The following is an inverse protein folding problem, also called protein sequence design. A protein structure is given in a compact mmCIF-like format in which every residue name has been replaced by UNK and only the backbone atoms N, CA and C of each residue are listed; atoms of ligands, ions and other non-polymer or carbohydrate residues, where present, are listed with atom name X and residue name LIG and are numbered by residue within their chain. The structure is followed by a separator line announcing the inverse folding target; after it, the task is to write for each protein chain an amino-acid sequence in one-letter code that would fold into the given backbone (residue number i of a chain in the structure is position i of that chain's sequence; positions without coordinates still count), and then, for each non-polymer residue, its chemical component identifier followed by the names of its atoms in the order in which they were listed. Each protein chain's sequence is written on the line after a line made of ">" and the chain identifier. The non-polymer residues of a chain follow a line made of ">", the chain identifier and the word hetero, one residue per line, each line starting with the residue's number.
data_IF_154846937144
#
_entry.id   IF_154846937144
#
_cell.length_a   1.000
_cell.length_b   1.000
_cell.length_c   1.000
_cell.angle_alpha   90.00
_cell.angle_beta   90.00
_cell.angle_gamma   90.00
#
_symmetry.space_group_name_H-M   'P 1'
#
loop_
_entity.id
_entity.type
_entity.pdbx_description
1 polymer ?
#
# COMPACT_ATOMS: atom_id res chain seq x y z
N UNK A 1 21.55 2.55 8.38
CA UNK A 1 21.80 0.95 7.76
C UNK A 1 20.52 0.98 6.36
N UNK A 2 20.76 1.18 5.17
CA UNK A 2 19.59 1.81 4.33
C UNK A 2 18.30 0.45 4.19
N UNK A 3 18.33 -0.79 4.78
CA UNK A 3 17.42 -1.73 4.83
C UNK A 3 16.33 -1.12 5.11
N UNK A 4 15.94 -0.39 6.32
CA UNK A 4 14.47 0.18 6.70
C UNK A 4 13.46 0.96 5.55
N UNK A 5 14.68 1.90 4.87
CA UNK A 5 14.05 2.60 4.22
C UNK A 5 13.63 2.10 2.94
N UNK A 6 14.68 1.05 2.71
CA UNK A 6 13.89 0.24 1.04
C UNK A 6 12.87 -0.66 1.08
N UNK A 7 12.80 -0.94 2.32
CA UNK A 7 11.94 -1.57 2.63
C UNK A 7 10.64 -0.58 2.84
N UNK A 8 10.27 0.33 3.53
CA UNK A 8 9.32 1.61 3.97
C UNK A 8 9.04 1.66 2.37
N UNK A 9 10.11 2.19 1.21
CA UNK A 9 10.35 2.82 0.37
C UNK A 9 9.34 1.69 -0.86
N UNK A 10 9.74 0.41 -0.26
CA UNK A 10 9.24 -0.78 -1.51
C UNK A 10 7.85 -0.98 -1.10
N UNK A 11 7.64 -0.97 0.61
CA UNK A 11 6.11 -1.34 0.77
C UNK A 11 5.44 -0.06 0.46
N UNK A 12 5.76 0.93 0.23
CA UNK A 12 4.50 1.92 0.08
C UNK A 12 4.52 2.37 -1.63
N UNK A 13 5.48 2.17 -2.13
CA UNK A 13 5.65 3.09 -3.49
C UNK A 13 5.03 1.00 -4.16
N UNK A 14 5.56 -0.06 -3.93
CA UNK A 14 5.40 -0.91 -4.56
C UNK A 14 4.05 -1.47 -4.63
N UNK A 15 3.46 -1.59 -3.21
CA UNK A 15 2.02 -1.78 -3.30
C UNK A 15 1.12 -1.17 -3.80
N UNK A 16 1.33 0.39 -3.81
CA UNK A 16 0.34 1.39 -4.22
C UNK A 16 0.39 1.57 -5.71
N UNK A 17 1.68 1.04 -6.64
CA UNK A 17 2.05 1.16 -7.81
C UNK A 17 1.81 -0.23 -8.30
N UNK A 18 1.69 -1.12 -8.33
CA UNK A 18 1.06 -2.59 -8.28
C UNK A 18 -0.57 -2.58 -7.97
N UNK A 19 -0.96 -2.45 -7.16
CA UNK A 19 -2.52 -1.76 -7.76
C UNK A 19 -3.25 -1.37 -8.53
N UNK A 20 -2.50 -0.04 -8.01
CA UNK A 20 -3.33 0.56 -9.04
C UNK A 20 -2.87 0.78 -10.77
N UNK A 21 -1.71 0.04 -10.86
CA UNK A 21 -1.31 -0.08 -12.81
C UNK A 21 -2.01 -1.64 -13.02
N UNK A 22 -2.26 -2.40 -12.16
CA UNK A 22 -3.23 -4.14 -12.42
C UNK A 22 -4.37 -3.30 -12.35
N UNK A 23 -5.05 -2.64 -11.54
CA UNK A 23 -6.62 -2.00 -12.02
C UNK A 23 -6.66 -1.28 -12.92
N UNK A 24 -5.65 -0.40 -13.23
CA UNK A 24 -5.64 0.41 -14.80
C UNK A 24 -5.56 -0.65 -15.64
N UNK A 25 -4.75 -1.19 -16.01
CA UNK A 25 -4.65 -2.49 -17.13
C UNK A 25 -5.95 -3.26 -17.02
N UNK A 26 -6.74 -3.52 -15.94
CA UNK A 26 -7.70 -4.35 -16.03
C UNK A 26 -9.05 -4.06 -16.60
N UNK A 27 -9.06 -2.77 -16.43
CA UNK A 27 -9.95 -1.52 -17.04
C UNK A 27 -9.88 -1.43 -18.54
N UNK A 28 -7.92 -0.72 -18.59
CA UNK A 28 -7.74 -0.61 -20.31
C UNK A 28 -8.35 -2.06 -20.98
N UNK A 29 -7.53 -3.13 -20.92
CA UNK A 29 -7.83 -4.02 -21.37
C UNK A 29 -9.32 -4.78 -21.58
N UNK A 30 -10.20 -3.84 -20.75
CA UNK A 30 -12.11 -4.34 -20.95
C UNK A 30 -12.33 -5.74 -19.76
N UNK A 31 -10.82 -6.18 -18.95
CA UNK A 31 -11.06 -7.22 -18.54
C UNK A 31 -12.17 -6.79 -17.12
N UNK A 32 -12.34 -5.69 -16.58
CA UNK A 32 -13.11 -5.32 -15.86
C UNK A 32 -13.73 -3.73 -15.70
N UNK A 33 -14.90 -3.44 -15.48
CA UNK A 33 -15.17 -2.64 -15.21
C UNK A 33 -15.26 -1.45 -13.92
N UNK A 34 -15.59 -0.33 -13.71
CA UNK A 34 -15.02 0.59 -12.57
C UNK A 34 -16.84 0.23 -11.98
N UNK A 35 -17.18 -0.32 -10.95
CA UNK A 35 -18.96 -0.10 -10.52
C UNK A 35 -19.13 1.24 -10.51
N UNK A 36 -20.86 1.71 -10.95
CA UNK A 36 -21.88 2.39 -11.38
C UNK A 36 -21.07 3.28 -9.70
N UNK A 37 -20.89 4.60 -10.05
CA UNK A 37 -20.74 5.73 -9.64
C UNK A 37 -19.26 5.98 -8.64
N UNK A 38 -18.56 4.87 -8.81
CA UNK A 38 -16.78 4.53 -8.65
C UNK A 38 -16.48 5.66 -9.35
N UNK A 39 -15.20 6.71 -8.92
CA UNK A 39 -14.38 7.25 -9.76
C UNK A 39 -13.06 7.19 -9.60
N UNK A 40 -11.98 7.63 -10.35
CA UNK A 40 -10.56 7.14 -10.36
C UNK A 40 -9.77 7.39 -8.84
N UNK A 41 -10.47 8.50 -8.22
CA UNK A 41 -9.94 9.02 -7.40
C UNK A 41 -10.70 8.06 -5.70
N UNK A 42 -11.41 7.34 -5.96
CA UNK A 42 -11.87 6.21 -5.01
C UNK A 42 -11.09 4.59 -5.37
N UNK A 43 -10.86 4.61 -6.86
CA UNK A 43 -10.38 3.55 -7.00
C UNK A 43 -8.14 3.62 -6.26
N UNK A 44 -7.90 5.19 -6.64
CA UNK A 44 -6.80 5.23 -6.28
C UNK A 44 -6.61 5.37 -4.32
N UNK A 45 -7.96 5.86 -4.28
CA UNK A 45 -7.34 5.94 -2.61
C UNK A 45 -7.75 4.29 -2.18
N UNK A 46 -8.50 3.87 -2.42
CA UNK A 46 -8.85 2.22 -2.34
C UNK A 46 -7.01 1.81 -2.57
N UNK A 47 -6.41 1.76 -3.84
CA UNK A 47 -5.01 1.06 -3.92
C UNK A 47 -3.95 1.40 -3.25
N UNK A 48 -4.20 2.45 -2.22
CA UNK A 48 -3.75 3.36 -1.03
C UNK A 48 -3.72 2.55 0.06
N UNK A 49 -4.88 1.83 0.31
CA UNK A 49 -5.33 1.12 1.80
C UNK A 49 -4.59 0.08 1.61
N UNK A 50 -4.55 -0.72 -0.14
CA UNK A 50 -3.69 -2.12 -0.06
C UNK A 50 -2.21 -1.90 0.12
N UNK A 51 -1.87 -0.75 0.27
CA UNK A 51 -0.52 -0.75 1.38
C UNK A 51 -0.56 -1.01 2.49
N UNK A 52 -1.61 -1.02 3.24
CA UNK A 52 -1.78 -1.66 4.65
C UNK A 52 -1.11 -3.04 4.91
N UNK A 53 0.35 -3.24 4.69
CA UNK A 53 0.96 -4.72 4.96
C UNK A 53 1.02 -5.25 6.06
N UNK A 54 0.77 -4.69 7.44
CA UNK A 54 1.14 -5.05 8.65
C UNK A 54 1.77 -6.16 8.82
N UNK A 55 0.56 -7.11 9.01
CA UNK A 55 0.67 -8.78 9.48
C UNK A 55 0.94 -9.71 8.63
N UNK A 56 1.09 -9.35 7.23
CA UNK A 56 1.62 -10.17 5.97
C UNK A 56 2.84 -9.74 5.94
N UNK A 57 2.94 -8.34 5.86
CA UNK A 57 4.32 -7.89 5.75
C UNK A 57 5.12 -8.72 6.88
N UNK A 58 4.94 -8.40 7.63
CA UNK A 58 5.83 -8.72 9.40
C UNK A 58 6.02 -9.97 9.24
N UNK A 59 5.24 -11.38 8.75
CA UNK A 59 5.11 -12.45 8.04
C UNK A 59 6.54 -12.33 7.01
N UNK A 60 5.92 -12.41 5.66
CA UNK A 60 7.09 -12.14 4.56
C UNK A 60 8.54 -11.44 5.30
N UNK A 61 8.83 -10.15 6.13
CA UNK A 61 9.91 -9.48 6.83
C UNK A 61 10.68 -10.72 7.32
N UNK A 62 9.58 -11.39 8.42
CA UNK A 62 10.52 -12.43 9.21
C UNK A 62 11.18 -13.32 8.52
N UNK A 63 10.44 -14.30 7.61
CA UNK A 63 11.02 -14.95 6.65
C UNK A 63 11.99 -14.43 5.76
N UNK A 64 11.96 -13.47 5.21
CA UNK A 64 12.95 -12.75 4.87
C UNK A 64 14.66 -12.71 5.02
N UNK A 65 14.52 -12.44 6.31
CA UNK A 65 15.34 -11.61 7.56
C UNK A 65 15.77 -13.23 8.44
N UNK A 66 14.98 -14.20 8.95
CA UNK A 66 15.56 -15.21 9.17
C UNK A 66 16.46 -16.07 9.59
N UNK A 67 17.45 -15.61 8.35
CA UNK A 67 19.17 -16.14 8.36
C UNK A 67 20.00 -14.70 8.64
N UNK A 68 19.13 -13.46 8.47
CA UNK A 68 20.32 -12.36 8.52
C UNK A 68 20.94 -12.15 9.75
N UNK A 69 20.12 -12.49 11.49
CA UNK A 69 20.65 -12.16 11.94
C UNK A 69 19.78 -11.34 13.36
N UNK A 70 20.38 -11.11 14.58
CA UNK A 70 18.68 -10.65 15.60
C UNK A 70 18.84 -9.24 15.40
N UNK A 71 19.66 -8.08 14.76
CA UNK A 71 19.59 -6.81 14.83
C UNK A 71 18.63 -6.45 13.30
N UNK A 72 18.34 -7.43 12.23
CA UNK A 72 17.64 -6.79 11.20
C UNK A 72 16.08 -7.07 11.49
N UNK A 73 15.52 -7.71 12.46
CA UNK A 73 14.54 -7.85 12.49
C UNK A 73 14.08 -6.67 13.22
N UNK A 74 14.45 -5.75 14.28
CA UNK A 74 13.69 -4.46 14.53
C UNK A 74 13.23 -3.32 13.58
N UNK A 75 14.67 -3.46 12.94
CA UNK A 75 14.89 -2.53 11.61
C UNK A 75 13.42 -2.93 10.28
N UNK A 76 13.59 -3.91 10.22
CA UNK A 76 12.37 -4.61 9.45
C UNK A 76 11.28 -4.35 9.69
N UNK A 77 10.18 -4.59 11.18
CA UNK A 77 9.51 -4.48 11.65
C UNK A 77 9.19 -3.04 11.71
N UNK A 78 10.33 -2.34 12.25
CA UNK A 78 10.12 -0.41 12.31
C UNK A 78 9.71 -0.19 10.38
N UNK A 79 10.08 -0.70 9.51
CA UNK A 79 10.20 -0.04 8.72
C UNK A 79 8.59 -0.34 7.53
N UNK A 80 7.78 -1.50 7.94
CA UNK A 80 6.98 -2.27 7.92
C UNK A 80 5.93 -1.04 9.19
N UNK A 81 5.95 -0.97 9.87
CA UNK A 81 5.37 -0.56 10.69
C UNK A 81 4.76 1.11 10.15
N UNK A 82 5.99 1.67 9.95
CA UNK A 82 6.17 2.73 9.29
C UNK A 82 5.33 2.98 7.93
N UNK A 83 5.76 2.38 6.90
CA UNK A 83 5.08 2.28 6.03
C UNK A 83 4.02 1.75 5.59
N UNK A 84 2.85 1.06 6.53
CA UNK A 84 1.65 0.71 6.66
C UNK A 84 0.88 2.00 7.21
N UNK A 85 1.81 2.60 8.16
CA UNK A 85 1.00 3.66 8.92
C UNK A 85 0.61 5.08 8.06
N UNK A 86 1.80 5.01 6.77
CA UNK A 86 2.28 6.57 6.04
C UNK A 86 0.96 5.90 5.08
N UNK A 87 0.95 4.68 4.78
CA UNK A 87 -0.58 3.83 3.50
C UNK A 87 -1.79 4.10 3.87
N UNK A 88 -2.07 4.13 5.56
CA UNK A 88 -3.17 3.80 6.31
C UNK A 88 -3.27 5.97 6.23
N UNK A 89 -2.58 6.81 6.75
CA UNK A 89 -2.54 8.00 6.61
C UNK A 89 -3.09 8.66 5.44
N UNK A 90 -2.32 8.29 4.48
CA UNK A 90 -2.37 9.24 3.13
C UNK A 90 -3.82 8.37 1.79
N UNK A 91 -3.92 6.96 2.61
CA UNK A 91 -5.09 6.46 1.83
C UNK A 91 -6.69 7.14 2.66
N UNK A 92 -6.20 7.10 3.87
CA UNK A 92 -7.66 8.01 4.63
C UNK A 92 -8.05 9.38 4.26
N UNK A 93 -6.77 10.05 3.86
CA UNK A 93 -7.05 11.32 3.77
C UNK A 93 -7.71 11.30 1.96
N UNK A 94 -6.96 10.83 0.90
CA UNK A 94 -7.18 10.45 -0.06
C UNK A 94 -8.37 10.23 -0.07
N UNK A 95 -9.26 9.15 0.67
CA UNK A 95 -10.62 8.55 0.31
C UNK A 95 -11.62 9.33 1.00
N UNK A 96 -11.18 9.84 2.16
CA UNK A 96 -12.06 11.49 3.16
C UNK A 96 -11.88 12.71 1.68
N UNK A 97 -11.43 13.32 1.25
CA UNK A 97 -11.49 14.02 -0.06
C UNK A 97 -11.83 13.69 -1.24
N UNK A 98 -12.03 12.51 -1.78
CA UNK A 98 -13.02 12.16 -2.61
C UNK A 98 -14.41 11.90 -2.13
N UNK A 99 -14.73 10.99 -1.30
CA UNK A 99 -15.77 10.92 -1.03
C UNK A 99 -16.56 12.03 -0.71
N UNK A 100 -16.00 13.03 0.44
CA UNK A 100 -16.71 14.15 0.36
C UNK A 100 -17.18 15.27 -0.66
N UNK A 101 -16.52 14.91 -1.49
CA UNK A 101 -16.59 15.74 -2.71
C UNK A 101 -17.68 14.97 -3.66
N UNK A 102 -18.07 13.88 -3.71
CA UNK A 102 -19.17 13.16 -3.91
C UNK A 102 -20.51 13.28 -3.73
N UNK A 103 -20.35 13.69 -2.41
CA UNK A 103 -22.05 13.63 -1.57
C UNK A 103 -22.25 15.31 -1.41
N UNK A 104 -21.58 16.36 -2.25
CA UNK A 104 -21.78 17.68 -2.68
C UNK A 104 -22.32 18.05 -4.16
#
# INVERSE_FOLDING_TARGET
>A
EPVPLGIAAGLFLGKQLGVFLFAWLAVQLRMARLPAGVTWGQLYGAALLCGIGFTMSLFIGSLAFEHAGPQYGASVRLGILVGSLLSAVVGYVVLRMVLSRQAR
#
